data_IF_725490190546
#
_entry.id   IF_725490190546
#
_cell.length_a   1.000
_cell.length_b   1.000
_cell.length_c   1.000
_cell.angle_alpha   90.00
_cell.angle_beta   90.00
_cell.angle_gamma   90.00
#
_symmetry.space_group_name_H-M   'P 1'
#
loop_
_entity.id
_entity.type
_entity.pdbx_description
1 polymer ?
#
# COMPACT_ATOMS: atom_id res chain seq x y z
N UNK A 1 -1.98 -17.73 -19.94
CA UNK A 1 -1.32 -16.98 -20.27
C UNK A 1 -0.07 -17.75 -19.19
N UNK A 2 0.58 -18.45 -19.89
CA UNK A 2 1.82 -18.88 -19.05
C UNK A 2 2.40 -17.84 -18.63
N UNK A 3 2.74 -16.97 -19.15
CA UNK A 3 3.85 -15.58 -19.01
C UNK A 3 2.86 -14.70 -17.75
N UNK A 4 1.99 -14.93 -17.27
CA UNK A 4 1.11 -13.80 -16.61
C UNK A 4 1.77 -14.27 -14.95
N UNK A 5 1.99 -12.72 -14.65
CA UNK A 5 2.12 -12.74 -13.00
C UNK A 5 1.61 -13.12 -12.57
N UNK A 6 1.41 -13.72 -10.77
CA UNK A 6 0.50 -14.32 -10.15
C UNK A 6 0.67 -13.26 -9.25
N UNK A 7 0.00 -12.33 -8.33
CA UNK A 7 -0.13 -11.45 -7.54
C UNK A 7 -1.28 -11.82 -6.79
N UNK A 8 -1.31 -12.13 -5.26
CA UNK A 8 -1.67 -12.39 -4.10
C UNK A 8 -1.64 -11.29 -2.85
N UNK A 9 -3.08 -11.08 -2.74
CA UNK A 9 -3.04 -9.94 -1.45
C UNK A 9 -4.18 -10.64 -0.77
N UNK A 10 -2.88 -10.38 0.64
CA UNK A 10 -3.30 -10.88 1.92
C UNK A 10 -4.16 -9.88 3.33
N UNK A 11 -4.84 -9.83 4.07
CA UNK A 11 -4.92 -8.97 4.81
C UNK A 11 -4.22 -8.99 5.62
N UNK A 12 -3.05 -8.69 6.30
CA UNK A 12 -3.05 -8.01 7.97
C UNK A 12 -3.18 -8.33 8.63
N UNK A 13 -3.16 -9.76 9.47
CA UNK A 13 -3.33 -10.23 10.70
C UNK A 13 -2.57 -10.90 10.89
N UNK A 14 -2.71 -11.81 12.45
CA UNK A 14 -1.89 -12.51 13.08
C UNK A 14 -1.76 -13.88 12.78
N UNK A 15 -0.50 -14.29 12.17
CA UNK A 15 -0.66 -15.29 11.24
C UNK A 15 -0.22 -15.17 10.18
N UNK A 16 -0.62 -14.17 9.02
CA UNK A 16 -0.03 -14.08 7.75
C UNK A 16 0.94 -14.12 7.24
N UNK A 17 2.38 -14.01 7.59
CA UNK A 17 3.13 -14.66 8.08
C UNK A 17 3.44 -15.94 7.22
N UNK A 18 2.58 -17.01 8.04
CA UNK A 18 2.63 -18.14 7.70
C UNK A 18 1.39 -18.85 6.50
N UNK A 19 0.73 -17.78 5.74
CA UNK A 19 0.33 -17.90 5.36
C UNK A 19 0.71 -17.13 3.62
N UNK A 20 1.92 -16.37 3.82
CA UNK A 20 2.50 -15.77 3.28
C UNK A 20 3.34 -16.76 2.91
N UNK A 21 3.92 -17.78 3.08
CA UNK A 21 4.98 -18.34 3.05
C UNK A 21 4.20 -19.58 2.00
N UNK A 22 2.99 -20.75 2.64
CA UNK A 22 2.22 -21.13 1.34
C UNK A 22 2.06 -20.52 0.26
N UNK A 23 1.62 -18.92 0.15
CA UNK A 23 1.43 -18.37 -0.94
C UNK A 23 2.68 -18.63 -1.94
N UNK A 24 4.09 -18.23 -1.28
CA UNK A 24 5.01 -18.27 -1.73
C UNK A 24 5.69 -19.66 -2.54
N UNK A 25 5.03 -20.63 -1.32
CA UNK A 25 5.67 -22.38 -2.31
C UNK A 25 4.67 -22.34 -3.13
N UNK A 26 3.74 -21.84 -3.65
CA UNK A 26 2.50 -21.97 -4.89
C UNK A 26 3.04 -21.26 -5.61
N UNK A 27 4.06 -20.59 -5.89
CA UNK A 27 4.52 -19.99 -6.90
C UNK A 27 4.46 -18.91 -7.39
N UNK A 28 3.72 -17.67 -6.38
CA UNK A 28 2.93 -16.28 -6.43
C UNK A 28 4.40 -15.21 -6.47
N UNK A 29 4.31 -14.77 -7.84
CA UNK A 29 5.44 -13.74 -7.88
C UNK A 29 5.27 -12.15 -7.28
N UNK A 30 4.55 -12.05 -6.90
CA UNK A 30 3.96 -10.78 -5.51
C UNK A 30 3.00 -11.06 -4.79
N UNK A 31 3.12 -10.76 -3.29
CA UNK A 31 2.40 -10.70 -2.07
C UNK A 31 2.55 -9.54 -1.90
N UNK A 32 0.83 -8.84 -1.84
CA UNK A 32 0.94 -7.70 -1.16
C UNK A 32 0.21 -8.02 0.66
N UNK A 33 0.94 -7.55 0.94
CA UNK A 33 0.10 -7.23 2.81
C UNK A 33 -0.55 -5.96 2.63
N UNK A 34 -1.69 -6.57 3.26
CA UNK A 34 -2.67 -4.91 3.11
C UNK A 34 -3.32 -4.61 4.78
N UNK A 35 -3.00 -3.71 4.82
CA UNK A 35 -3.44 -3.08 6.25
C UNK A 35 -4.91 -3.15 6.51
N UNK A 36 -5.15 -2.76 7.40
CA UNK A 36 -6.89 -2.74 7.95
C UNK A 36 -7.55 -1.33 7.04
N UNK A 37 -6.59 -0.70 6.85
CA UNK A 37 -7.22 0.82 5.91
C UNK A 37 -6.69 0.46 4.36
N UNK A 38 -6.22 -0.64 3.86
CA UNK A 38 -6.28 -1.21 2.40
C UNK A 38 -7.27 -1.66 2.19
N UNK A 39 -7.97 -2.13 0.05
CA UNK A 39 -8.91 -2.76 0.19
C UNK A 39 -9.44 -1.69 -0.92
N UNK A 40 -10.68 -1.95 -0.93
CA UNK A 40 -11.67 -0.96 -1.44
C UNK A 40 -12.23 0.50 -0.75
N UNK A 41 -12.26 1.45 -1.46
CA UNK A 41 -12.75 2.61 -1.20
C UNK A 41 -14.18 2.33 -0.90
N UNK A 42 -15.02 1.48 -1.56
CA UNK A 42 -16.47 1.06 -1.38
C UNK A 42 -16.74 0.05 -0.79
N UNK A 43 -15.84 -0.39 0.06
CA UNK A 43 -16.36 -1.34 1.91
C UNK A 43 -17.29 -0.09 2.65
N UNK A 44 -17.83 -1.11 3.36
CA UNK A 44 -18.48 -0.41 4.52
C UNK A 44 -17.31 0.14 5.64
N UNK A 45 -17.59 0.92 6.44
CA UNK A 45 -16.79 1.77 7.69
C UNK A 45 -16.59 0.20 8.13
N UNK A 46 -17.48 -0.29 8.61
CA UNK A 46 -17.00 -0.76 9.26
C UNK A 46 -16.07 -2.19 8.90
N UNK A 47 -15.98 -2.90 7.41
CA UNK A 47 -15.25 -3.27 7.62
C UNK A 47 -13.90 -2.90 7.29
N UNK A 48 -13.52 -1.55 6.52
CA UNK A 48 -12.42 -1.07 6.88
C UNK A 48 -11.93 -0.64 8.25
N UNK A 49 -12.81 -0.69 9.01
CA UNK A 49 -11.98 -0.25 10.53
C UNK A 49 -12.13 -1.27 11.45
N UNK A 50 -12.45 -2.57 11.22
CA UNK A 50 -12.12 -4.31 11.55
C UNK A 50 -12.22 -5.11 11.06
N UNK A 51 -11.24 -4.98 9.82
CA UNK A 51 -10.92 -6.24 8.76
C UNK A 51 -9.73 -6.25 8.65
N UNK A 52 -8.70 -6.20 9.86
CA UNK A 52 -7.23 -6.69 10.11
C UNK A 52 -6.65 -5.57 10.79
N UNK A 53 -5.51 -5.79 11.03
CA UNK A 53 -4.64 -4.82 12.02
C UNK A 53 -3.61 -3.90 10.76
N UNK A 54 -2.68 -3.04 11.42
CA UNK A 54 -1.82 -2.43 10.74
C UNK A 54 -0.79 -3.17 10.18
N UNK A 55 -0.50 -2.11 8.36
CA UNK A 55 0.00 -2.87 7.78
C UNK A 55 1.58 -3.33 8.10
N UNK A 56 1.78 -2.41 9.21
CA UNK A 56 3.61 -2.82 9.57
C UNK A 56 3.39 -4.28 10.53
N UNK A 57 2.31 -4.45 11.16
CA UNK A 57 2.48 -5.56 12.01
C UNK A 57 2.86 -6.93 10.92
N UNK A 58 1.71 -6.75 10.13
CA UNK A 58 1.49 -7.75 8.73
C UNK A 58 2.76 -8.16 7.98
N UNK A 59 3.48 -6.96 7.63
CA UNK A 59 4.74 -6.75 6.54
C UNK A 59 6.17 -7.27 7.29
N UNK A 60 5.92 -7.01 8.34
CA UNK A 60 6.97 -7.57 9.49
C UNK A 60 6.99 -9.09 9.51
N UNK A 61 5.64 -9.51 10.17
CA UNK A 61 5.28 -10.58 10.03
C UNK A 61 6.14 -11.78 8.62
N UNK A 62 5.13 -11.31 7.76
CA UNK A 62 5.75 -12.22 6.26
C UNK A 62 7.24 -11.47 6.06
N UNK A 63 7.58 -10.66 6.17
CA UNK A 63 8.80 -10.57 5.82
C UNK A 63 10.46 -11.14 6.78
N UNK A 64 9.65 -11.60 8.23
CA UNK A 64 10.63 -11.98 9.04
C UNK A 64 10.52 -14.04 8.68
N UNK A 65 9.26 -14.34 8.09
CA UNK A 65 8.69 -15.37 8.03
C UNK A 65 9.20 -16.21 6.88
N UNK A 66 9.13 -15.34 5.55
CA UNK A 66 9.35 -15.78 4.06
C UNK A 66 11.30 -15.56 4.23
N UNK A 67 11.62 -14.93 5.15
CA UNK A 67 13.36 -15.18 5.60
C UNK A 67 13.31 -16.21 6.52
N UNK A 68 13.05 -16.83 7.27
CA UNK A 68 13.28 -17.86 8.06
C UNK A 68 13.06 -18.96 7.30
N UNK A 69 11.93 -18.93 6.16
CA UNK A 69 12.07 -20.63 5.46
C UNK A 69 12.85 -20.18 3.72
N UNK A 70 13.70 -19.13 3.59
CA UNK A 70 14.64 -18.98 2.76
C UNK A 70 13.22 -18.98 1.23
N UNK A 71 12.16 -17.70 1.60
CA UNK A 71 11.40 -17.68 0.30
C UNK A 71 11.92 -16.50 0.11
N UNK A 72 12.19 -15.51 0.71
CA UNK A 72 12.15 -14.66 0.42
C UNK A 72 12.88 -13.44 -0.49
N UNK A 73 13.89 -14.43 -1.18
CA UNK A 73 13.95 -13.79 -2.89
C UNK A 73 13.62 -14.86 -3.80
N UNK A 74 12.29 -15.28 -3.51
CA UNK A 74 11.35 -15.97 -4.61
C UNK A 74 10.20 -15.20 -4.60
N UNK A 75 9.79 -14.28 -4.38
CA UNK A 75 8.35 -13.62 -4.30
C UNK A 75 8.85 -12.13 -4.23
N UNK A 76 8.00 -11.05 -4.75
CA UNK A 76 8.10 -9.43 -4.37
C UNK A 76 7.34 -9.40 -3.28
N UNK A 77 7.63 -8.36 -2.27
CA UNK A 77 6.54 -7.93 -1.37
C UNK A 77 5.96 -6.70 -1.38
N UNK A 78 5.30 -6.32 -1.62
CA UNK A 78 3.85 -5.18 -2.11
C UNK A 78 3.43 -4.83 -0.41
N UNK A 79 3.38 -3.70 0.42
CA UNK A 79 2.10 -3.36 1.10
C UNK A 79 1.54 -2.47 0.81
N UNK A 80 0.27 -2.41 1.62
CA UNK A 80 -0.67 -1.03 0.98
C UNK A 80 -1.45 -0.93 2.47
N UNK A 81 -2.34 0.18 2.42
CA UNK A 81 -3.15 0.30 3.72
C UNK A 81 -3.20 1.74 4.78
N UNK A 82 -2.79 2.64 4.15
CA UNK A 82 -2.87 3.88 4.74
C UNK A 82 -1.70 4.35 4.20
N UNK A 83 -0.75 4.28 3.24
CA UNK A 83 0.88 5.02 3.09
C UNK A 83 0.40 6.30 2.33
N UNK A 84 0.70 7.44 2.53
CA UNK A 84 0.59 8.66 2.31
C UNK A 84 1.80 9.63 1.73
N UNK A 85 2.82 9.30 2.69
CA UNK A 85 4.01 10.01 2.73
C UNK A 85 5.31 9.34 1.68
N UNK A 86 6.34 10.10 2.02
CA UNK A 86 7.49 9.28 1.86
C UNK A 86 8.18 8.87 2.70
N UNK A 87 7.74 9.29 4.17
CA UNK A 87 8.21 8.43 5.46
C UNK A 87 7.42 7.25 5.53
N UNK A 88 6.13 7.02 5.02
CA UNK A 88 5.48 5.85 5.09
C UNK A 88 6.34 4.70 4.03
N UNK A 89 6.76 5.36 3.19
CA UNK A 89 7.77 4.41 1.48
C UNK A 89 9.13 4.06 2.34
N UNK A 90 9.74 5.25 3.03
CA UNK A 90 10.42 4.61 3.98
C UNK A 90 10.80 3.07 4.97
N UNK A 91 9.40 3.98 5.97
CA UNK A 91 8.79 2.96 6.85
C UNK A 91 8.19 1.44 6.32
N UNK A 92 8.01 0.89 5.42
CA UNK A 92 7.41 0.24 4.82
C UNK A 92 8.71 -0.61 4.08
N UNK A 93 9.89 -0.21 3.09
CA UNK A 93 11.00 -0.43 2.69
C UNK A 93 11.82 -1.29 4.21
N UNK A 94 12.04 -0.63 5.04
CA UNK A 94 13.02 -1.30 5.94
C UNK A 94 11.95 -2.17 6.49
N UNK A 95 11.09 -2.30 6.63
CA UNK A 95 10.29 -3.55 7.34
C UNK A 95 10.01 -4.69 5.89
N UNK A 96 10.41 -4.09 4.74
CA UNK A 96 11.02 -5.24 3.95
C UNK A 96 9.99 -5.28 2.74
N UNK A 97 9.41 -4.01 2.44
CA UNK A 97 7.98 -3.80 1.19
C UNK A 97 9.23 -3.53 -0.10
N UNK A 98 9.04 -3.98 -0.95
CA UNK A 98 9.77 -3.59 -2.20
C UNK A 98 9.08 -2.62 -3.28
N UNK A 99 7.64 -2.64 -3.20
CA UNK A 99 6.51 -2.35 -3.53
C UNK A 99 5.52 -1.58 -2.97
N UNK A 100 4.83 -0.42 -3.22
CA UNK A 100 4.23 0.66 -2.32
C UNK A 100 2.82 0.75 -2.80
N UNK A 101 1.47 0.18 -2.40
CA UNK A 101 0.44 0.61 -2.59
C UNK A 101 -0.43 1.79 -2.05
N UNK A 102 -1.11 2.53 -2.93
CA UNK A 102 -1.64 4.10 -2.43
C UNK A 102 -3.24 4.17 -2.88
N UNK A 103 -3.96 4.38 -2.24
CA UNK A 103 -5.64 4.63 -2.17
C UNK A 103 -5.46 5.87 -2.01
N UNK A 104 -5.82 6.59 -0.54
CA UNK A 104 -6.51 7.63 -0.02
C UNK A 104 -5.40 9.03 -0.47
N UNK A 105 -4.33 8.79 -0.51
CA UNK A 105 -3.22 10.04 -0.54
C UNK A 105 -3.88 10.71 -1.99
N UNK A 106 -3.36 9.69 -3.26
CA UNK A 106 -4.17 10.13 -4.82
C UNK A 106 -5.49 10.58 -4.86
N UNK A 107 -6.01 9.99 -4.07
CA UNK A 107 -8.01 10.13 -4.32
C UNK A 107 -7.92 11.64 -3.46
N UNK A 108 -7.29 12.02 -2.51
CA UNK A 108 -7.40 13.38 -1.77
C UNK A 108 -6.77 14.65 -2.85
N UNK A 109 -5.51 14.09 -3.21
CA UNK A 109 -5.04 14.73 -4.51
C UNK A 109 -6.07 15.32 -5.17
N UNK A 110 -7.04 14.73 -5.93
CA UNK A 110 -7.95 14.55 -6.94
C UNK A 110 -8.98 15.30 -6.13
N UNK A 111 -9.63 15.59 -4.98
CA UNK A 111 -10.77 16.28 -4.71
C UNK A 111 -11.16 15.66 -3.30
N UNK A 112 -10.97 14.41 -3.21
CA UNK A 112 -11.57 13.37 -2.35
C UNK A 112 -12.06 14.12 -1.31
N UNK A 113 -13.06 14.42 -0.23
CA UNK A 113 -13.06 15.10 0.64
C UNK A 113 -13.57 13.78 1.95
N UNK A 114 -13.14 12.34 1.70
CA UNK A 114 -13.03 11.33 2.53
C UNK A 114 -14.26 11.42 3.42
N UNK A 115 -15.41 11.39 2.38
CA UNK A 115 -16.72 11.04 3.06
C UNK A 115 -17.37 9.92 3.38
N UNK A 116 -16.41 8.68 2.86
CA UNK A 116 -16.54 7.50 3.07
C UNK A 116 -17.79 6.59 2.56
N UNK A 117 -18.62 7.46 1.66
CA UNK A 117 -20.04 6.79 1.11
C UNK A 117 -19.58 6.39 -0.52
N UNK A 118 -18.19 5.69 -0.68
CA UNK A 118 -18.03 5.25 -1.63
C UNK A 118 -18.70 3.87 -2.52
N UNK A 119 -19.57 3.32 -1.10
CA UNK A 119 -20.49 2.24 -1.56
C UNK A 119 -21.81 2.32 -2.02
N UNK A 120 -22.03 3.79 -1.59
CA UNK A 120 -23.47 4.20 -1.83
C UNK A 120 -23.61 4.87 -3.69
N UNK A 121 -22.47 4.48 -4.27
CA UNK A 121 -22.94 5.43 -5.62
C UNK A 121 -23.20 6.73 -5.54
N UNK A 122 -23.40 7.43 -4.47
CA UNK A 122 -23.60 8.92 -4.49
C UNK A 122 -22.31 9.59 -4.20
N UNK A 123 -21.33 9.64 -4.49
CA UNK A 123 -20.11 10.82 -4.23
C UNK A 123 -20.27 11.68 -4.43
N UNK A 124 -20.56 12.96 -3.24
CA UNK A 124 -20.33 14.32 -3.91
C UNK A 124 -19.26 15.14 -4.51
N UNK A 125 -18.49 14.39 -4.29
CA UNK A 125 -17.15 15.12 -5.20
C UNK A 125 -17.22 14.53 -6.60
N UNK A 126 -17.80 13.70 -6.73
CA UNK A 126 -17.78 13.15 -8.71
C UNK A 126 -16.90 11.99 -8.64
N UNK A 127 -16.16 11.51 -7.72
CA UNK A 127 -15.18 10.60 -7.86
C UNK A 127 -15.24 9.02 -7.94
N UNK A 128 -16.32 8.81 -7.16
CA UNK A 128 -16.61 7.18 -6.74
C UNK A 128 -17.66 7.12 -7.12
N UNK A 129 -18.36 7.64 -8.29
CA UNK A 129 -19.94 7.43 -8.31
C UNK A 129 -19.97 7.63 -9.94
N UNK A 130 -21.03 6.83 -10.85
CA UNK A 130 -21.46 6.76 -12.05
C UNK A 130 -22.79 7.68 -12.65
N UNK A 131 -23.31 8.31 -11.25
CA UNK A 131 -24.14 9.76 -11.59
C UNK A 131 -23.23 10.74 -12.66
N UNK A 132 -23.68 10.96 -13.35
CA UNK A 132 -22.78 11.65 -15.18
C UNK A 132 -23.26 12.83 -14.17
N UNK A 133 -24.27 13.78 -13.67
CA UNK A 133 -24.32 15.27 -13.22
C UNK A 133 -23.41 15.20 -12.03
N UNK A 134 -23.38 14.10 -10.92
CA UNK A 134 -22.19 14.38 -9.81
C UNK A 134 -20.75 14.50 -10.20
N UNK A 135 -20.77 13.52 -11.26
CA UNK A 135 -19.45 13.54 -11.96
C UNK A 135 -18.98 14.95 -12.92
N UNK A 136 -19.72 16.05 -13.60
CA UNK A 136 -19.75 17.08 -14.47
C UNK A 136 -19.49 17.78 -13.48
N UNK A 137 -20.58 18.19 -12.83
CA UNK A 137 -20.85 19.32 -11.68
C UNK A 137 -19.60 19.17 -10.68
N UNK A 138 -19.63 18.37 -10.05
CA UNK A 138 -18.36 18.03 -9.12
C UNK A 138 -16.65 17.89 -8.89
N UNK A 139 -16.57 16.96 -10.16
CA UNK A 139 -15.26 16.68 -10.36
C UNK A 139 -14.21 17.40 -10.90
N UNK A 140 -13.43 17.79 -9.73
CA UNK A 140 -12.37 19.10 -10.24
C UNK A 140 -10.94 18.11 -10.56
N UNK A 141 -10.83 16.96 -10.47
CA UNK A 141 -9.28 16.63 -10.67
C UNK A 141 -8.66 16.13 -12.07
N UNK A 142 -7.68 16.90 -11.71
CA UNK A 142 -6.65 16.74 -13.10
C UNK A 142 -5.76 15.40 -12.67
N UNK A 143 -5.03 15.32 -13.99
CA UNK A 143 -3.83 14.01 -13.74
C UNK A 143 -2.61 14.94 -13.56
N UNK A 144 -2.79 16.20 -13.41
CA UNK A 144 -1.29 16.86 -12.97
C UNK A 144 -1.56 16.30 -11.48
N UNK A 145 -2.47 16.51 -10.95
CA UNK A 145 -2.47 16.77 -9.16
C UNK A 145 -1.75 15.26 -8.76
N UNK A 146 -2.45 13.98 -9.22
CA UNK A 146 -1.67 12.93 -8.96
C UNK A 146 -0.29 12.92 -9.30
N UNK A 147 0.44 13.39 -10.74
CA UNK A 147 1.69 13.26 -10.96
C UNK A 147 2.22 14.57 -10.08
N UNK A 148 1.99 15.50 -9.33
CA UNK A 148 2.52 16.04 -8.22
C UNK A 148 2.70 15.72 -7.13
N UNK A 149 1.56 15.09 -6.78
CA UNK A 149 1.52 14.04 -5.56
C UNK A 149 2.53 13.19 -5.32
N UNK A 150 2.45 12.40 -6.46
CA UNK A 150 3.88 11.07 -6.51
C UNK A 150 5.16 11.74 -6.72
N UNK A 151 5.33 13.28 -7.05
CA UNK A 151 6.60 13.67 -6.97
C UNK A 151 7.31 14.51 -5.94
N UNK A 152 6.11 14.51 -5.03
CA UNK A 152 6.60 15.31 -3.52
C UNK A 152 6.69 13.90 -2.70
N UNK A 153 5.99 12.73 -2.53
CA UNK A 153 6.78 11.88 -2.16
C UNK A 153 7.57 10.97 -2.54
N UNK A 154 8.09 11.27 -3.64
CA UNK A 154 9.17 10.69 -4.31
C UNK A 154 10.38 11.38 -3.74
N UNK A 155 10.35 12.88 -3.78
CA UNK A 155 11.07 14.07 -3.61
C UNK A 155 11.50 13.59 -1.76
N UNK A 156 10.53 13.47 -0.84
CA UNK A 156 10.56 13.52 0.67
C UNK A 156 10.97 11.90 0.91
N UNK A 157 11.07 10.66 -0.18
CA UNK A 157 11.66 10.14 0.13
C UNK A 157 13.44 9.94 -0.23
N UNK A 158 13.92 10.36 -1.69
CA UNK A 158 15.00 10.75 -1.85
C UNK A 158 15.66 11.73 -0.15
N UNK A 159 15.12 12.53 0.25
CA UNK A 159 15.70 13.67 1.59
C UNK A 159 15.66 12.71 2.59
N UNK A 160 15.19 11.77 2.61
CA UNK A 160 14.68 10.62 3.86
C UNK A 160 16.36 9.82 3.90
N UNK A 161 15.98 9.35 2.33
CA UNK A 161 17.39 8.70 2.33
C UNK A 161 18.49 9.18 2.23
N UNK A 162 18.56 10.35 1.59
CA UNK A 162 19.89 10.61 2.13
C UNK A 162 20.06 11.28 3.05
N UNK A 163 19.26 11.57 3.93
CA UNK A 163 19.91 11.94 5.81
C UNK A 163 20.22 10.78 6.34
N UNK A 164 19.79 9.28 5.84
CA UNK A 164 20.00 8.10 6.30
C UNK A 164 21.51 7.62 5.64
N UNK A 165 22.12 8.42 4.76
CA UNK A 165 22.86 8.13 3.74
C UNK A 165 23.18 7.30 2.83
N UNK A 166 21.89 6.63 2.21
CA UNK A 166 21.30 5.51 1.91
C UNK A 166 20.97 5.90 0.25
N UNK A 167 21.89 5.32 -0.95
CA UNK A 167 21.53 5.81 -2.41
C UNK A 167 20.19 5.02 -3.04
N UNK A 168 20.18 3.78 -3.11
CA UNK A 168 19.30 3.03 -3.77
C UNK A 168 18.25 2.26 -2.10
N UNK A 169 17.07 2.39 -2.77
CA UNK A 169 15.67 2.18 -2.04
C UNK A 169 15.64 1.02 -2.07
N UNK A 170 16.41 -0.15 -2.99
CA UNK A 170 16.67 -1.56 -2.06
C UNK A 170 17.58 -1.60 -1.01
N UNK A 171 18.18 -0.78 -0.89
CA UNK A 171 19.14 -1.11 0.23
C UNK A 171 18.57 -0.72 1.83
N UNK A 172 17.45 -0.21 1.30
CA UNK A 172 16.89 -0.26 2.51
C UNK A 172 15.67 -1.54 3.11
N UNK A 173 15.60 -2.27 2.38
CA UNK A 173 14.71 -3.44 2.67
C UNK A 173 15.37 -4.35 3.20
N UNK A 174 14.19 -4.13 4.35
CA UNK A 174 14.44 -5.43 5.91
C UNK A 174 15.86 -4.77 6.71
N UNK A 175 16.08 -3.42 6.45
CA UNK A 175 17.13 -2.61 7.59
C UNK A 175 16.53 -1.99 8.77
N UNK A 176 15.91 -3.05 9.12
CA UNK A 176 15.28 -2.81 10.60
C UNK A 176 15.81 -2.40 12.12
N UNK A 177 17.20 -2.51 11.59
CA UNK A 177 18.62 -1.64 12.70
C UNK A 177 18.89 -0.30 12.35
N UNK A 178 17.83 0.41 11.60
CA UNK A 178 17.33 2.41 11.24
C UNK A 178 16.24 2.50 11.99
N UNK A 179 15.28 1.71 12.49
CA UNK A 179 14.80 2.00 13.55
C UNK A 179 14.87 2.20 15.13
N UNK A 180 14.92 3.06 15.44
CA UNK A 180 14.60 3.39 16.82
C UNK A 180 13.72 2.76 17.66
N UNK A 181 13.68 2.10 18.29
CA UNK A 181 12.58 1.36 18.97
C UNK A 181 12.61 1.35 20.55
#
# INVERSE_FOLDING_TARGET
NPDALVSVKLVAEPGVGTIAAGVAKAYADLITISGYDGGTGASPLASVKYAGSPWELGLSEAQQVLRANGLRGRVRVQTDGGLKTGLDVIKAAILGAESFGFGTGPMVALGCKYLRICHLNNCATGIATQNEKLRRDHFIGLPDMVVNYFKFVAEETRELMASLGIRQLTDLIGRTDLLDI
#
